data_IF_863509278461
#
_entry.id   IF_863509278461
#
_cell.length_a   1.000
_cell.length_b   1.000
_cell.length_c   1.000
_cell.angle_alpha   90.00
_cell.angle_beta   90.00
_cell.angle_gamma   90.00
#
_symmetry.space_group_name_H-M   'P 1'
#
loop_
_entity.id
_entity.type
_entity.pdbx_description
1 polymer ?
#
# COMPACT_ATOMS: atom_id res chain seq x y z
N UNK A 1 -10.18 -5.80 -6.81
CA UNK A 1 -12.00 -5.43 -6.78
C UNK A 1 -12.22 -5.71 -5.24
N UNK A 2 -12.74 -4.49 -4.53
CA UNK A 2 -13.32 -4.89 -3.35
C UNK A 2 -14.74 -5.99 -3.82
N UNK A 3 -15.07 -6.92 -3.48
CA UNK A 3 -16.10 -7.53 -3.37
C UNK A 3 -16.56 -7.68 -1.88
N UNK A 4 -18.00 -6.58 -1.84
CA UNK A 4 -18.59 -6.81 -0.79
C UNK A 4 -20.08 -7.75 -0.84
N UNK A 5 -20.20 -8.36 0.07
CA UNK A 5 -21.13 -9.31 0.63
C UNK A 5 -21.44 -9.39 1.70
N UNK A 6 -23.08 -8.11 2.22
CA UNK A 6 -23.47 -7.42 3.22
C UNK A 6 -24.89 -8.87 3.34
N UNK A 7 -25.18 -8.98 4.71
CA UNK A 7 -25.77 -10.10 5.02
C UNK A 7 -27.47 -8.92 4.35
N UNK A 8 -28.14 -7.97 4.39
CA UNK A 8 -28.79 -6.99 4.15
C UNK A 8 -28.88 -6.23 2.60
N UNK A 9 -29.60 -6.43 2.07
CA UNK A 9 -29.61 -5.77 0.75
C UNK A 9 -29.78 -4.10 0.70
N UNK A 10 -31.04 -3.54 1.69
CA UNK A 10 -30.23 -2.41 1.85
C UNK A 10 -28.67 -1.52 2.06
N UNK A 11 -28.60 -2.80 3.14
CA UNK A 11 -27.11 -1.84 2.94
C UNK A 11 -25.78 -2.17 1.74
N UNK A 12 -26.61 -3.33 1.00
CA UNK A 12 -25.35 -3.61 -0.31
C UNK A 12 -26.01 -1.79 -0.94
N UNK A 13 -27.10 -2.03 -1.04
CA UNK A 13 -27.54 -0.75 -2.12
C UNK A 13 -26.44 0.91 -1.29
N UNK A 14 -26.26 1.06 0.12
CA UNK A 14 -26.06 1.82 0.48
C UNK A 14 -24.12 2.40 0.28
N UNK A 15 -23.69 0.73 0.24
CA UNK A 15 -22.48 0.07 -0.02
C UNK A 15 -22.25 0.62 -1.50
N UNK A 16 -22.96 0.41 -2.49
CA UNK A 16 -22.39 0.18 -4.22
C UNK A 16 -22.71 1.91 -4.11
N UNK A 17 -23.53 2.92 -3.94
CA UNK A 17 -24.26 4.25 -3.98
C UNK A 17 -22.92 4.86 -3.39
N UNK A 18 -22.31 4.52 -2.49
CA UNK A 18 -20.82 5.51 -1.61
C UNK A 18 -19.64 5.17 -2.69
N UNK A 19 -19.63 3.67 -3.03
CA UNK A 19 -18.42 3.24 -4.29
C UNK A 19 -18.51 3.77 -5.14
N UNK A 20 -20.04 3.90 -5.98
CA UNK A 20 -19.93 4.81 -7.50
C UNK A 20 -20.06 5.95 -7.67
N UNK A 21 -20.88 6.81 -6.18
CA UNK A 21 -20.97 8.08 -6.71
C UNK A 21 -19.68 9.19 -6.75
N UNK A 22 -20.28 9.92 -7.95
CA UNK A 22 -19.29 10.59 -8.45
C UNK A 22 -18.48 11.29 -7.25
N UNK A 23 -19.10 11.94 -6.48
CA UNK A 23 -18.48 12.75 -5.52
C UNK A 23 -17.29 11.87 -4.78
N UNK A 24 -17.17 10.64 -4.75
CA UNK A 24 -16.46 9.76 -4.02
C UNK A 24 -14.73 9.32 -5.10
N UNK A 25 -15.63 9.24 -5.99
CA UNK A 25 -14.47 9.15 -7.07
C UNK A 25 -13.38 9.59 -7.12
N UNK A 26 -12.91 11.06 -6.53
CA UNK A 26 -11.45 11.38 -6.11
C UNK A 26 -10.62 10.68 -4.74
N UNK A 27 -11.51 9.84 -4.29
CA UNK A 27 -10.75 8.84 -3.18
C UNK A 27 -10.89 7.54 -3.63
N UNK A 28 -11.90 6.91 -4.33
CA UNK A 28 -12.50 5.27 -4.14
C UNK A 28 -12.30 4.80 -6.02
N UNK A 29 -12.11 6.11 -6.76
CA UNK A 29 -12.19 5.67 -8.26
C UNK A 29 -11.12 4.31 -8.44
N UNK A 30 -10.91 3.46 -9.03
CA UNK A 30 -9.65 2.15 -9.46
C UNK A 30 -8.66 2.52 -9.65
N UNK A 31 -8.20 3.77 -10.63
CA UNK A 31 -7.00 4.75 -11.00
C UNK A 31 -6.94 5.58 -9.99
N UNK A 32 -7.25 5.64 -8.10
CA UNK A 32 -7.03 6.13 -7.10
C UNK A 32 -6.72 5.50 -6.38
N UNK A 33 -7.58 4.67 -5.82
CA UNK A 33 -7.70 4.06 -4.47
C UNK A 33 -6.12 3.17 -4.14
N UNK A 34 -5.73 2.99 -5.30
CA UNK A 34 -4.10 2.13 -4.68
C UNK A 34 -3.28 3.67 -4.02
N UNK A 35 -3.88 5.29 -4.50
CA UNK A 35 -3.15 5.89 -3.56
C UNK A 35 -3.01 6.16 -2.23
N UNK A 36 -4.05 5.39 -1.54
CA UNK A 36 -4.26 4.93 0.02
C UNK A 36 -3.01 4.10 0.25
N UNK A 37 -3.17 2.85 -0.06
CA UNK A 37 -1.89 2.09 0.17
C UNK A 37 -0.62 2.99 -0.13
N UNK A 38 -0.42 3.61 -1.29
CA UNK A 38 0.90 4.37 -1.37
C UNK A 38 1.53 4.89 -0.62
N UNK A 39 0.49 5.76 0.07
CA UNK A 39 0.44 6.85 0.89
C UNK A 39 0.60 6.55 2.46
N UNK A 40 0.32 5.32 2.72
CA UNK A 40 0.23 4.92 4.06
C UNK A 40 1.93 3.86 4.25
N UNK A 41 2.66 3.30 2.91
CA UNK A 41 3.72 2.98 3.05
C UNK A 41 4.87 3.98 3.25
N UNK A 42 4.93 5.22 2.69
CA UNK A 42 5.72 6.22 2.32
C UNK A 42 5.44 7.25 3.36
N UNK A 43 4.41 7.38 4.27
CA UNK A 43 4.17 8.58 5.68
C UNK A 43 3.53 7.80 6.58
N UNK A 44 2.96 6.17 6.51
CA UNK A 44 3.01 5.73 8.14
C UNK A 44 1.51 6.47 8.26
N UNK A 45 0.76 7.17 7.41
CA UNK A 45 -0.21 8.10 8.21
C UNK A 45 -1.30 8.42 7.25
N UNK A 46 -2.67 8.36 7.23
CA UNK A 46 -3.60 8.65 6.41
C UNK A 46 -4.90 8.52 7.12
N UNK A 47 -5.18 10.01 6.94
CA UNK A 47 -6.27 10.57 7.44
C UNK A 47 -7.64 10.79 6.41
N UNK A 48 -8.65 10.23 7.01
CA UNK A 48 -9.57 10.26 5.80
C UNK A 48 -11.16 10.94 6.88
N UNK A 49 -11.58 12.02 5.98
CA UNK A 49 -12.76 12.64 6.90
C UNK A 49 -14.12 12.40 6.24
N UNK A 50 -14.88 12.02 6.79
CA UNK A 50 -16.55 11.44 6.24
C UNK A 50 -17.51 12.44 6.70
N UNK A 51 -18.07 13.30 5.57
CA UNK A 51 -18.73 14.32 5.46
C UNK A 51 -20.28 13.12 5.21
N UNK A 52 -21.13 13.52 5.82
CA UNK A 52 -22.72 12.61 6.16
C UNK A 52 -23.22 13.93 6.02
N UNK A 53 -24.18 14.14 5.21
CA UNK A 53 -25.49 14.13 4.49
C UNK A 53 -26.52 14.30 5.89
N UNK A 54 -27.20 15.13 6.75
CA UNK A 54 -27.72 14.99 7.95
C UNK A 54 -29.53 14.60 7.55
N UNK A 55 -29.73 14.73 6.55
CA UNK A 55 -31.13 14.60 6.39
C UNK A 55 -31.38 12.71 5.31
N UNK A 56 -30.15 12.32 4.74
CA UNK A 56 -30.18 10.82 4.05
C UNK A 56 -28.98 10.37 4.14
N UNK A 57 -27.99 10.54 5.35
CA UNK A 57 -27.08 9.99 5.61
C UNK A 57 -26.16 9.44 4.60
N UNK A 58 -26.17 10.38 3.36
CA UNK A 58 -25.31 10.32 2.35
C UNK A 58 -23.87 10.45 2.68
N UNK A 59 -22.78 9.92 2.48
CA UNK A 59 -21.31 10.01 2.72
C UNK A 59 -20.21 10.46 1.50
N UNK A 60 -19.84 11.42 1.86
CA UNK A 60 -18.77 12.00 0.94
C UNK A 60 -17.46 11.89 1.41
N UNK A 61 -16.35 11.12 1.47
CA UNK A 61 -14.99 10.75 1.61
C UNK A 61 -13.56 11.59 1.02
N UNK A 62 -12.93 12.67 2.16
CA UNK A 62 -12.19 13.11 1.73
C UNK A 62 -10.80 12.55 2.21
N UNK A 63 -9.83 12.94 1.79
CA UNK A 63 -8.23 12.17 2.40
C UNK A 63 -8.02 14.12 2.88
N UNK A 64 -7.15 13.85 4.34
CA UNK A 64 -6.73 15.46 4.41
C UNK A 64 -5.06 14.86 4.31
N UNK A 65 -4.38 15.44 4.34
CA UNK A 65 -2.76 15.46 4.31
C UNK A 65 -2.15 14.94 5.78
N UNK A 66 -1.47 14.12 5.87
CA UNK A 66 -0.77 14.38 6.90
C UNK A 66 -0.24 15.23 8.19
N UNK A 67 0.98 15.72 7.10
CA UNK A 67 1.29 17.14 7.63
C UNK A 67 0.34 18.18 8.03
N UNK A 68 -1.28 18.40 7.52
CA UNK A 68 -2.09 19.17 8.31
C UNK A 68 -2.57 18.77 9.60
N UNK A 69 -2.78 17.82 10.10
CA UNK A 69 -2.60 17.09 11.28
C UNK A 69 -1.59 17.37 12.63
N UNK A 70 -1.78 17.86 13.39
CA UNK A 70 -0.49 18.34 14.05
C UNK A 70 -1.05 17.65 15.63
N UNK A 71 -1.54 17.79 15.63
CA UNK A 71 -2.14 16.59 17.32
C UNK A 71 -3.22 15.37 17.46
N UNK A 72 -2.82 14.58 18.11
CA UNK A 72 -4.13 13.67 18.54
C UNK A 72 -4.31 13.88 19.65
N UNK A 73 -5.32 14.37 20.08
CA UNK A 73 -6.05 14.37 20.98
C UNK A 73 -6.30 13.56 21.55
N UNK A 74 -6.24 12.94 22.83
CA UNK A 74 -6.73 11.74 23.45
C UNK A 74 -7.25 11.67 24.59
N UNK A 75 -7.73 10.83 25.41
CA UNK A 75 -8.50 10.68 26.28
C UNK A 75 -7.31 10.98 27.62
N UNK A 76 -8.01 11.71 29.10
CA UNK A 76 -6.89 11.95 30.10
C UNK A 76 -6.69 11.13 30.82
N UNK A 77 -7.70 9.82 30.96
CA UNK A 77 -7.49 8.46 31.08
C UNK A 77 -6.78 7.74 30.79
N UNK A 78 -6.73 7.48 29.41
CA UNK A 78 -6.01 6.39 28.36
C UNK A 78 -5.76 7.04 27.08
N UNK A 79 -4.41 7.17 26.88
CA UNK A 79 -3.70 7.92 25.78
C UNK A 79 -3.22 6.71 24.73
N UNK A 80 -4.36 5.46 24.66
CA UNK A 80 -4.88 4.29 23.61
C UNK A 80 -5.56 5.07 22.71
N UNK A 81 -6.76 5.92 23.44
CA UNK A 81 -8.51 6.47 22.52
C UNK A 81 -7.70 7.64 21.97
N UNK A 82 -7.91 8.11 21.12
CA UNK A 82 -8.25 8.87 19.77
C UNK A 82 -9.60 9.64 20.15
N UNK A 83 -9.10 11.11 20.55
CA UNK A 83 -10.25 11.54 20.59
C UNK A 83 -10.96 12.59 19.46
N UNK A 84 -9.94 13.45 19.76
CA UNK A 84 -9.68 14.56 18.39
C UNK A 84 -8.49 14.31 17.23
N UNK A 85 -8.87 14.79 16.05
CA UNK A 85 -7.44 15.29 15.37
C UNK A 85 -7.52 16.53 15.00
N UNK A 86 -6.18 17.53 15.45
CA UNK A 86 -6.16 18.68 15.12
C UNK A 86 -5.75 19.16 13.96
N UNK A 87 -6.20 19.92 13.14
CA UNK A 87 -6.02 19.88 11.74
C UNK A 87 -6.08 21.03 11.39
N UNK A 88 -4.87 21.54 10.81
CA UNK A 88 -4.42 23.28 10.55
C UNK A 88 -3.90 23.43 9.13
N UNK A 89 -4.59 24.34 8.57
CA UNK A 89 -3.96 24.32 7.39
C UNK A 89 -4.41 26.26 6.64
N UNK A 90 -4.17 26.40 5.41
CA UNK A 90 -4.15 27.34 5.00
C UNK A 90 -4.83 27.47 3.56
N UNK A 91 -6.13 28.33 3.46
CA UNK A 91 -6.77 28.54 2.18
C UNK A 91 -5.58 29.30 1.47
N UNK A 92 -5.67 28.71 0.19
CA UNK A 92 -5.00 29.54 -1.03
C UNK A 92 -5.66 30.89 -0.99
N UNK A 93 -4.52 31.88 -1.69
CA UNK A 93 -5.50 33.32 -1.33
C UNK A 93 -5.55 33.75 0.20
N UNK A 94 -5.81 32.76 1.03
CA UNK A 94 -6.15 33.90 2.32
C UNK A 94 -4.29 33.71 3.37
N UNK A 95 -4.52 34.72 4.03
CA UNK A 95 -3.55 34.91 5.08
C UNK A 95 -3.78 34.17 6.57
N UNK A 96 -4.85 34.22 6.86
CA UNK A 96 -5.33 33.15 8.18
C UNK A 96 -4.93 31.44 7.40
N UNK A 97 -5.11 31.06 8.84
CA UNK A 97 -4.99 29.93 9.35
C UNK A 97 -6.15 29.58 10.26
N UNK A 98 -6.89 28.68 9.12
CA UNK A 98 -7.71 27.71 9.64
C UNK A 98 -7.39 26.18 10.60
N UNK A 99 -8.00 26.54 11.96
CA UNK A 99 -7.99 25.18 13.04
C UNK A 99 -9.19 24.69 13.07
N UNK A 100 -9.71 23.34 12.99
CA UNK A 100 -10.40 22.63 13.55
C UNK A 100 -10.19 21.35 14.20
N UNK A 101 -10.84 20.55 14.85
CA UNK A 101 -10.54 19.46 15.77
C UNK A 101 -11.87 18.76 14.96
N UNK A 102 -10.89 17.51 14.65
CA UNK A 102 -12.17 16.59 13.87
C UNK A 102 -12.24 14.96 15.09
N UNK A 103 -13.54 14.80 15.40
CA UNK A 103 -13.60 13.98 16.02
C UNK A 103 -13.34 12.56 15.90
N UNK A 104 -12.89 11.67 16.42
CA UNK A 104 -12.96 10.25 16.14
C UNK A 104 -14.04 9.18 15.48
N UNK A 105 -14.05 8.91 14.47
CA UNK A 105 -15.21 8.05 14.12
C UNK A 105 -15.94 7.72 15.44
N UNK A 106 -15.26 6.75 15.99
CA UNK A 106 -15.39 5.74 17.35
C UNK A 106 -15.92 6.49 18.32
N UNK A 107 -15.58 7.81 18.73
CA UNK A 107 -16.04 8.36 20.02
C UNK A 107 -17.14 9.21 19.53
N UNK A 108 -17.19 9.30 18.10
CA UNK A 108 -18.60 10.40 17.17
C UNK A 108 -19.71 9.85 17.65
N UNK A 109 -19.69 8.27 17.28
CA UNK A 109 -20.98 7.22 16.99
C UNK A 109 -20.95 6.72 18.47
N UNK A 110 -20.62 6.71 19.30
CA UNK A 110 -20.40 6.22 20.99
C UNK A 110 -21.22 7.41 21.53
N UNK A 111 -21.37 8.66 21.43
CA UNK A 111 -21.53 9.62 21.94
C UNK A 111 -20.80 10.49 23.21
N UNK A 112 -20.04 9.38 23.62
CA UNK A 112 -18.89 9.78 24.53
C UNK A 112 -18.44 11.25 24.92
N UNK A 113 -18.43 11.86 23.89
CA UNK A 113 -18.01 13.35 23.93
C UNK A 113 -18.73 14.04 24.15
N UNK A 114 -20.27 13.85 24.51
CA UNK A 114 -21.18 15.11 24.53
C UNK A 114 -21.73 14.63 25.98
N UNK A 115 -21.05 13.51 26.91
CA UNK A 115 -21.46 13.16 28.15
C UNK A 115 -20.80 13.91 29.23
N UNK A 116 -21.36 13.94 30.53
CA UNK A 116 -21.01 14.62 31.61
C UNK A 116 -19.69 14.54 31.84
N UNK A 117 -18.51 15.07 31.89
CA UNK A 117 -17.43 14.58 32.63
C UNK A 117 -17.14 15.43 33.77
N UNK A 118 -15.75 15.57 34.70
CA UNK A 118 -15.31 16.28 35.34
C UNK A 118 -15.64 17.83 35.50
N UNK A 119 -15.89 18.12 36.11
CA UNK A 119 -16.26 20.03 36.34
C UNK A 119 -17.58 20.19 35.75
N UNK A 120 -18.13 19.54 35.98
CA UNK A 120 -19.41 19.94 35.03
C UNK A 120 -19.71 20.11 33.56
N UNK A 121 -18.62 19.58 32.95
CA UNK A 121 -18.38 20.45 31.18
C UNK A 121 -18.14 18.77 30.49
N UNK A 122 -18.69 18.80 29.72
CA UNK A 122 -18.78 17.71 28.25
C UNK A 122 -17.27 17.08 28.35
N UNK A 123 -16.91 15.58 28.40
CA UNK A 123 -15.54 15.55 27.81
C UNK A 123 -14.73 15.99 26.81
N UNK A 124 -15.68 16.72 25.94
CA UNK A 124 -15.25 17.79 24.38
C UNK A 124 -14.97 19.16 25.12
N UNK A 125 -15.34 19.43 25.96
CA UNK A 125 -15.57 20.73 26.70
C UNK A 125 -14.40 21.02 27.71
N UNK A 126 -13.59 19.48 28.30
CA UNK A 126 -12.67 19.45 29.59
C UNK A 126 -11.17 19.35 28.21
N UNK A 127 -11.37 18.61 27.65
CA UNK A 127 -9.80 17.99 27.09
C UNK A 127 -9.78 19.21 25.73
N UNK A 128 -10.55 19.65 25.25
CA UNK A 128 -10.30 20.77 24.10
C UNK A 128 -9.80 22.68 24.32
N UNK A 129 -8.90 23.00 24.04
CA UNK A 129 -8.91 24.44 24.19
C UNK A 129 -10.36 25.37 24.43
N UNK A 130 -10.15 26.24 24.64
CA UNK A 130 -11.23 27.21 25.11
C UNK A 130 -11.73 28.00 23.88
N UNK A 131 -12.34 27.65 23.10
CA UNK A 131 -13.17 28.75 21.85
C UNK A 131 -12.26 27.49 20.68
N UNK A 132 -12.04 26.56 20.79
CA UNK A 132 -11.98 25.50 19.80
C UNK A 132 -12.88 25.12 18.56
N UNK A 133 -12.80 24.99 17.83
CA UNK A 133 -13.89 24.96 16.74
C UNK A 133 -14.36 23.36 16.37
N UNK A 134 -15.22 22.82 16.64
CA UNK A 134 -15.32 21.57 16.68
C UNK A 134 -15.89 21.26 15.07
N UNK A 135 -15.33 20.34 14.08
CA UNK A 135 -15.72 19.92 13.47
C UNK A 135 -16.86 19.80 12.81
N UNK A 136 -17.68 18.60 13.69
CA UNK A 136 -18.90 18.33 13.81
C UNK A 136 -20.18 19.39 13.92
N UNK A 137 -20.13 20.32 14.75
CA UNK A 137 -20.66 22.21 15.10
C UNK A 137 -20.67 22.72 14.14
N UNK A 138 -19.74 22.97 13.17
CA UNK A 138 -19.81 24.13 12.43
C UNK A 138 -20.82 24.49 11.59
N UNK A 139 -21.41 23.62 10.99
CA UNK A 139 -22.55 23.69 10.19
C UNK A 139 -24.00 24.00 10.67
N UNK A 140 -24.40 24.08 11.97
CA UNK A 140 -25.16 24.50 12.98
C UNK A 140 -25.28 26.17 13.43
N UNK A 141 -23.99 26.84 12.66
CA UNK A 141 -23.95 28.12 13.76
C UNK A 141 -23.65 28.86 12.35
N UNK A 142 -24.49 28.51 10.99
CA UNK A 142 -24.33 29.33 9.70
C UNK A 142 -25.63 30.49 10.08
N UNK A 143 -26.44 29.79 10.92
CA UNK A 143 -28.09 30.60 11.13
C UNK A 143 -27.59 32.12 11.34
N UNK A 144 -26.20 32.70 12.05
CA UNK A 144 -26.49 33.88 11.85
C UNK A 144 -25.85 34.65 11.03
N UNK A 145 -25.28 34.24 9.65
CA UNK A 145 -25.30 34.62 8.67
C UNK A 145 -25.97 34.91 7.43
N UNK A 146 -27.29 35.29 7.84
CA UNK A 146 -28.29 36.05 7.53
C UNK A 146 -28.99 36.02 5.89
N UNK A 147 -28.71 34.56 4.98
CA UNK A 147 -29.32 33.98 4.05
C UNK A 147 -31.03 33.64 4.45
N UNK A 148 -31.33 34.29 3.40
CA UNK A 148 -32.61 33.32 3.86
C UNK A 148 -33.02 32.20 2.76
N UNK A 149 -32.52 31.06 3.18
CA UNK A 149 -32.86 29.77 3.01
C UNK A 149 -32.45 28.43 4.40
N UNK A 150 -33.87 28.78 5.69
CA UNK A 150 -34.05 28.13 6.53
C UNK A 150 -34.23 26.60 6.65
N UNK A 151 -33.59 26.04 5.44
CA UNK A 151 -33.46 24.53 5.46
C UNK A 151 -32.04 24.10 5.00
N UNK A 152 -31.45 24.82 5.63
CA UNK A 152 -29.74 24.48 5.52
C UNK A 152 -29.40 23.02 6.67
N UNK A 153 -29.75 22.01 5.80
CA UNK A 153 -29.64 20.71 5.63
C UNK A 153 -28.12 20.39 6.64
N UNK A 154 -28.06 19.72 7.85
CA UNK A 154 -26.61 19.67 8.32
C UNK A 154 -25.59 18.87 7.78
N UNK A 155 -24.43 19.32 7.96
CA UNK A 155 -23.75 18.26 7.23
C UNK A 155 -22.59 17.90 8.79
N UNK A 156 -22.76 16.84 8.91
CA UNK A 156 -21.96 15.87 10.20
C UNK A 156 -20.73 15.66 9.81
N UNK A 157 -19.71 15.53 10.45
CA UNK A 157 -18.61 14.90 10.09
C UNK A 157 -17.75 14.09 11.26
N UNK A 158 -16.98 13.13 10.83
CA UNK A 158 -16.00 12.27 11.48
C UNK A 158 -14.69 12.30 10.88
N UNK A 159 -13.03 11.45 11.03
CA UNK A 159 -12.26 11.38 10.84
C UNK A 159 -11.65 9.75 11.15
N UNK A 160 -11.41 9.08 9.96
CA UNK A 160 -10.84 7.97 10.09
C UNK A 160 -9.33 7.93 10.27
N UNK A 161 -8.29 7.81 11.39
CA UNK A 161 -7.14 7.44 11.19
C UNK A 161 -6.44 6.28 10.76
N UNK A 162 -6.31 6.30 9.88
CA UNK A 162 -5.32 4.84 9.51
C UNK A 162 -3.92 5.55 9.49
N UNK A 163 -3.24 4.43 10.87
CA UNK A 163 -1.83 4.40 11.17
C UNK A 163 -1.24 2.75 10.74
N UNK A 164 -0.47 2.79 10.14
CA UNK A 164 0.68 2.02 9.47
C UNK A 164 2.06 1.58 10.72
N UNK A 165 1.72 0.40 11.37
CA UNK A 165 3.00 -0.06 12.11
C UNK A 165 2.86 0.84 13.45
N UNK A 166 1.61 0.88 14.00
CA UNK A 166 1.17 1.83 15.53
C UNK A 166 2.60 1.02 16.15
N UNK A 167 3.08 2.01 17.13
CA UNK A 167 3.96 1.50 17.80
C UNK A 167 2.71 1.69 19.60
N UNK A 168 2.99 0.64 20.38
CA UNK A 168 2.78 0.81 21.57
C UNK A 168 2.30 2.15 22.72
N UNK A 169 3.00 2.96 22.22
CA UNK A 169 3.88 4.17 22.88
C UNK A 169 3.16 5.19 21.98
N UNK A 170 2.65 5.50 20.89
CA UNK A 170 2.18 6.41 20.10
C UNK A 170 1.25 6.50 18.97
N UNK A 171 0.11 6.89 18.95
CA UNK A 171 -0.69 6.33 17.85
C UNK A 171 -0.26 6.76 16.24
N UNK A 172 0.53 7.70 16.26
CA UNK A 172 1.21 7.96 15.09
C UNK A 172 1.77 6.56 14.30
N UNK A 173 1.40 6.10 13.07
CA UNK A 173 1.92 5.37 12.30
C UNK A 173 3.11 5.42 11.79
N UNK A 174 4.56 4.44 11.50
CA UNK A 174 5.46 3.97 11.57
C UNK A 174 5.44 3.84 9.64
N UNK A 175 5.83 4.38 8.75
CA UNK A 175 6.29 4.21 7.58
C UNK A 175 7.27 3.00 6.97
N UNK A 176 6.57 1.79 6.22
CA UNK A 176 7.78 1.02 5.53
C UNK A 176 8.79 1.28 5.30
N UNK A 177 8.80 2.40 4.69
CA UNK A 177 10.20 3.18 4.21
C UNK A 177 10.83 4.19 4.74
N UNK A 178 10.52 4.11 6.30
CA UNK A 178 11.27 4.97 7.19
C UNK A 178 12.55 4.18 7.58
N UNK A 179 12.50 3.40 7.56
CA UNK A 179 13.90 2.59 7.74
C UNK A 179 14.73 2.00 7.05
N UNK A 180 14.44 2.34 5.69
CA UNK A 180 15.27 2.05 4.09
C UNK A 180 15.52 3.59 3.83
N UNK A 181 14.71 4.60 4.61
CA UNK A 181 15.06 5.75 3.92
C UNK A 181 16.66 6.49 4.02
N UNK A 182 17.40 6.04 5.43
CA UNK A 182 18.92 6.64 5.42
C UNK A 182 19.70 5.52 4.06
N UNK A 183 19.56 4.73 3.91
CA UNK A 183 20.05 3.77 3.13
C UNK A 183 19.64 4.10 1.70
N UNK A 184 18.39 4.41 1.02
CA UNK A 184 17.98 4.94 0.07
C UNK A 184 18.81 6.14 -0.24
N UNK A 185 19.03 7.38 1.28
CA UNK A 185 20.00 8.63 0.34
C UNK A 185 21.01 8.01 0.18
N UNK A 186 22.08 7.10 0.74
CA UNK A 186 23.25 7.18 0.86
C UNK A 186 23.79 6.07 -0.46
N UNK A 187 22.50 5.04 -0.95
CA UNK A 187 22.82 4.56 -2.28
C UNK A 187 22.72 6.17 -3.23
N UNK A 188 21.77 6.58 -2.77
CA UNK A 188 21.55 7.62 -4.50
C UNK A 188 22.77 8.77 -4.28
N UNK A 189 23.42 9.05 -3.01
CA UNK A 189 24.29 10.02 -3.30
C UNK A 189 25.79 8.81 -3.75
N UNK A 190 26.06 8.13 -2.92
CA UNK A 190 27.05 6.98 -3.43
C UNK A 190 27.07 6.91 -5.40
N UNK A 191 25.66 6.75 -5.92
CA UNK A 191 24.95 6.94 -7.53
C UNK A 191 25.73 8.55 -7.88
N UNK A 192 25.35 9.43 -7.62
CA UNK A 192 25.92 10.76 -8.17
C UNK A 192 27.57 10.66 -7.74
N UNK A 193 28.27 10.50 -6.56
CA UNK A 193 29.40 10.64 -6.62
C UNK A 193 30.33 9.41 -7.75
N UNK A 194 29.67 8.55 -7.84
CA UNK A 194 30.41 7.54 -9.26
C UNK A 194 30.06 8.45 -10.44
N UNK A 195 28.59 8.66 -10.83
CA UNK A 195 28.65 9.85 -12.55
C UNK A 195 29.58 10.67 -12.45
N UNK A 196 30.00 11.17 -11.06
CA UNK A 196 31.23 12.46 -11.10
C UNK A 196 32.79 12.08 -11.15
N UNK A 197 33.04 10.67 -10.56
CA UNK A 197 34.06 10.25 -10.84
C UNK A 197 34.32 9.51 -12.68
N UNK A 198 33.04 9.03 -12.87
CA UNK A 198 33.03 8.81 -14.37
C UNK A 198 33.09 9.80 -15.63
N UNK A 199 32.52 11.08 -15.04
CA UNK A 199 32.80 12.05 -16.03
C UNK A 199 34.03 12.70 -15.99
N UNK A 200 34.84 13.12 -14.62
CA UNK A 200 36.02 12.84 -14.61
C UNK A 200 37.30 12.48 -15.16
N UNK A 201 36.71 11.06 -14.88
CA UNK A 201 37.46 10.30 -15.38
C UNK A 201 37.54 9.78 -17.16
N UNK A 202 36.26 10.65 -17.92
CA UNK A 202 36.34 10.57 -19.48
C UNK A 202 36.90 11.88 -19.95
N UNK A 203 37.60 12.34 -18.82
CA UNK A 203 39.17 13.49 -19.71
C UNK A 203 39.89 13.14 -19.88
N UNK A 204 40.67 13.11 -20.94
CA UNK A 204 41.76 12.45 -21.38
C UNK A 204 42.99 12.99 -20.44
N UNK A 205 43.72 12.32 -19.52
CA UNK A 205 44.89 12.85 -18.67
C UNK A 205 46.21 12.16 -18.71
N UNK A 206 47.24 12.41 -19.86
CA UNK A 206 48.18 11.86 -20.28
C UNK A 206 49.48 12.91 -19.31
N UNK A 207 50.32 11.80 -18.43
CA UNK A 207 51.44 12.08 -17.73
C UNK A 207 52.46 12.22 -18.48
N UNK A 208 53.56 13.14 -18.44
CA UNK A 208 54.84 13.16 -19.41
C UNK A 208 55.97 12.97 -18.19
N UNK A 209 56.67 12.28 -18.68
CA UNK A 209 58.27 12.21 -17.51
C UNK A 209 59.14 12.64 -18.17
N UNK A 210 59.87 13.41 -17.64
CA UNK A 210 60.96 14.29 -18.40
C UNK A 210 62.08 14.51 -17.58
N UNK A 211 63.59 13.78 -18.29
CA UNK A 211 64.78 13.13 -17.19
C UNK A 211 65.37 14.62 -17.18
N UNK A 212 65.26 15.25 -16.21
CA UNK A 212 66.24 16.45 -16.03
C UNK A 212 65.07 17.40 -15.26
N UNK A 213 65.88 18.52 -15.15
CA UNK A 213 65.62 19.65 -13.71
C UNK A 213 64.81 20.68 -14.48
N UNK A 214 64.15 21.75 -14.07
CA UNK A 214 62.93 22.63 -14.13
C UNK A 214 63.24 22.81 -16.04
N UNK A 215 64.63 23.22 -16.33
CA UNK A 215 64.71 23.62 -17.67
C UNK A 215 64.29 22.71 -18.82
N UNK A 216 64.52 21.45 -18.10
CA UNK A 216 63.87 20.41 -19.44
C UNK A 216 62.19 20.80 -19.51
N UNK A 217 61.42 20.71 -18.56
CA UNK A 217 60.47 20.70 -18.67
C UNK A 217 59.49 21.73 -18.95
N UNK A 218 60.53 22.98 -18.93
CA UNK A 218 60.01 24.13 -19.31
C UNK A 218 59.99 24.14 -21.06
N UNK A 219 60.82 23.38 -21.43
CA UNK A 219 61.34 23.31 -22.93
C UNK A 219 60.35 21.75 -23.91
N UNK A 220 59.70 21.10 -22.51
CA UNK A 220 58.65 20.09 -23.26
C UNK A 220 57.71 20.86 -23.09
N UNK A 221 57.08 22.05 -22.39
CA UNK A 221 55.97 22.81 -22.39
C UNK A 221 55.77 23.91 -23.90
N UNK A 222 57.09 24.33 -23.97
CA UNK A 222 56.67 25.50 -25.12
C UNK A 222 56.60 24.52 -26.50
N UNK A 223 57.34 23.59 -26.37
CA UNK A 223 56.96 22.20 -27.24
C UNK A 223 55.80 21.95 -28.06
N UNK A 224 54.86 21.92 -26.63
CA UNK A 224 53.70 21.25 -26.54
C UNK A 224 52.64 22.54 -26.53
N UNK A 225 53.15 24.00 -26.79
CA UNK A 225 52.21 25.03 -25.72
C UNK A 225 51.22 24.87 -25.23
N UNK A 226 51.86 24.45 -24.14
CA UNK A 226 50.56 23.84 -23.06
C UNK A 226 51.38 25.41 -22.02
N UNK A 227 50.04 25.92 -21.90
CA UNK A 227 49.93 27.20 -20.56
C UNK A 227 49.93 26.80 -19.56
N UNK A 228 49.81 25.75 -18.89
CA UNK A 228 50.30 25.03 -17.79
C UNK A 228 50.34 25.82 -16.56
N UNK A 229 50.90 26.09 -15.56
CA UNK A 229 51.12 26.84 -14.73
C UNK A 229 50.58 27.02 -13.17
N UNK A 230 51.52 26.73 -11.95
CA UNK A 230 50.73 27.13 -10.48
C UNK A 230 49.80 27.50 -10.48
N UNK A 231 49.41 28.75 -11.28
CA UNK A 231 48.48 29.95 -11.55
C UNK A 231 47.87 29.59 -12.45
N UNK A 232 48.22 28.53 -12.97
CA UNK A 232 46.76 28.17 -14.12
C UNK A 232 46.87 26.91 -14.36
N UNK A 233 45.57 26.18 -13.53
CA UNK A 233 45.94 24.75 -13.27
C UNK A 233 45.17 24.03 -14.97
N UNK A 234 44.52 24.60 -15.06
CA UNK A 234 43.29 24.30 -16.50
C UNK A 234 44.67 25.00 -17.95
N UNK A 235 45.08 23.65 -18.67
CA UNK A 235 45.38 23.82 -19.88
C UNK A 235 43.99 24.19 -21.41
N UNK A 236 44.87 25.34 -21.82
CA UNK A 236 43.82 25.44 -22.92
C UNK A 236 43.97 24.77 -24.49
N UNK A 237 45.21 23.99 -24.60
CA UNK A 237 45.48 23.70 -26.04
C UNK A 237 44.15 22.48 -26.55
N UNK A 238 44.39 23.10 -27.47
CA UNK A 238 43.38 21.98 -28.17
C UNK A 238 43.35 20.56 -27.78
N UNK A 239 42.45 19.35 -27.88
CA UNK A 239 42.91 17.95 -27.90
C UNK A 239 43.71 17.53 -29.02
N UNK A 240 44.60 16.63 -28.89
CA UNK A 240 44.88 15.62 -30.05
C UNK A 240 43.89 15.18 -30.86
N UNK A 241 44.04 15.17 -31.76
CA UNK A 241 42.91 14.16 -32.73
C UNK A 241 42.96 12.83 -32.13
N UNK A 242 42.07 12.11 -32.31
CA UNK A 242 41.87 10.90 -32.57
C UNK A 242 43.00 9.67 -33.63
N UNK A 243 43.79 8.80 -33.24
CA UNK A 243 44.47 8.41 -33.62
C UNK A 243 46.26 9.16 -34.36
N UNK A 244 46.30 10.42 -33.04
CA UNK A 244 47.45 11.27 -33.37
C UNK A 244 48.52 10.03 -33.10
N UNK A 245 49.53 9.99 -33.91
CA UNK A 245 50.92 9.61 -33.59
C UNK A 245 52.27 10.02 -32.23
N UNK A 246 51.89 9.84 -31.25
CA UNK A 246 52.87 10.53 -30.38
C UNK A 246 54.36 9.78 -30.62
N UNK A 247 55.60 10.65 -30.78
CA UNK A 247 56.96 10.04 -30.83
C UNK A 247 57.79 10.49 -29.55
N UNK A 248 58.13 9.74 -28.58
CA UNK A 248 58.90 9.69 -27.42
C UNK A 248 60.21 9.71 -28.01
N UNK A 249 61.16 10.09 -27.24
CA UNK A 249 62.58 10.23 -26.88
C UNK A 249 63.05 9.43 -25.85
N UNK A 250 64.17 8.34 -25.61
CA UNK A 250 64.98 8.18 -24.17
C UNK A 250 64.91 8.87 -22.97
N UNK A 251 64.85 10.17 -23.08
CA UNK A 251 64.60 11.32 -22.02
C UNK A 251 62.95 11.88 -21.95
N UNK A 252 62.02 11.47 -22.44
CA UNK A 252 60.40 11.64 -22.03
C UNK A 252 59.78 10.33 -22.47
N UNK A 253 58.93 10.56 -21.38
CA UNK A 253 57.89 8.81 -21.63
C UNK A 253 56.88 9.57 -21.28
N UNK A 254 55.85 9.18 -22.41
CA UNK A 254 54.01 9.29 -22.07
C UNK A 254 53.58 8.42 -21.01
N UNK A 255 52.60 8.04 -20.17
CA UNK A 255 51.83 7.31 -19.75
C UNK A 255 50.85 7.61 -19.67
N UNK A 256 49.81 6.87 -20.05
CA UNK A 256 48.26 7.29 -19.61
C UNK A 256 47.87 6.73 -18.51
N UNK A 257 47.47 7.63 -17.43
CA UNK A 257 46.78 7.38 -16.37
C UNK A 257 45.95 6.94 -16.05
N UNK A 258 45.84 5.71 -15.54
CA UNK A 258 44.92 4.50 -15.37
C UNK A 258 43.16 5.29 -15.64
N UNK A 259 42.55 4.97 -16.56
CA UNK A 259 41.20 5.49 -16.93
C UNK A 259 40.59 4.47 -16.20
N UNK A 260 40.61 3.62 -15.30
CA UNK A 260 40.11 2.98 -14.89
C UNK A 260 38.96 3.18 -13.68
N UNK A 261 37.76 3.52 -14.21
CA UNK A 261 36.85 4.34 -12.76
C UNK A 261 36.30 3.00 -11.76
N UNK A 262 37.43 1.78 -11.56
CA UNK A 262 37.14 0.89 -10.25
C UNK A 262 35.57 0.48 -10.48
N UNK A 263 34.88 0.12 -11.79
CA UNK A 263 33.36 -0.33 -11.96
C UNK A 263 32.96 -1.66 -11.10
N UNK A 264 34.32 -2.77 -10.84
CA UNK A 264 33.66 -4.01 -10.33
C UNK A 264 33.80 -3.57 -8.97
N UNK A 265 34.75 -3.04 -7.93
CA UNK A 265 34.39 -2.64 -6.85
C UNK A 265 33.47 -1.59 -6.52
N UNK A 266 33.05 -0.92 -7.34
CA UNK A 266 32.10 0.02 -7.11
C UNK A 266 30.40 -0.83 -7.50
N UNK A 267 30.35 -2.03 -8.13
CA UNK A 267 29.40 -2.59 -8.16
C UNK A 267 28.90 -3.18 -7.22
N UNK A 268 30.06 -4.14 -6.30
CA UNK A 268 30.10 -4.95 -5.35
C UNK A 268 29.18 -3.90 -4.12
N UNK A 269 30.37 -2.47 -4.04
CA UNK A 269 29.56 -1.53 -2.93
C UNK A 269 28.06 -0.88 -3.08
N UNK A 270 27.98 -1.10 -3.88
CA UNK A 270 26.26 0.05 -4.91
C UNK A 270 25.47 -1.48 -4.55
N UNK A 271 25.51 -2.85 -4.60
CA UNK A 271 24.79 -3.90 -4.13
C UNK A 271 24.78 -3.91 -2.88
N UNK A 272 25.49 -3.56 -1.68
CA UNK A 272 25.14 -3.60 -0.87
C UNK A 272 24.47 -2.55 -0.19
N UNK A 273 24.81 -1.26 -0.60
CA UNK A 273 23.94 -0.50 -0.24
C UNK A 273 22.06 -0.49 -0.46
N UNK A 274 22.20 -0.62 -1.69
CA UNK A 274 20.81 -1.31 -2.62
C UNK A 274 20.06 -2.62 -1.58
N UNK A 275 20.68 -3.60 -1.59
CA UNK A 275 20.24 -4.60 -0.23
C UNK A 275 19.29 -4.52 0.80
N UNK A 276 20.71 -3.38 1.83
CA UNK A 276 20.05 -2.56 2.70
C UNK A 276 19.12 -1.94 3.05
N UNK A 277 18.96 -0.87 1.48
CA UNK A 277 17.81 -0.55 1.60
C UNK A 277 16.49 -1.56 1.06
N UNK A 278 16.36 -2.44 0.38
CA UNK A 278 15.26 -3.61 -0.39
C UNK A 278 14.64 -3.78 0.98
N UNK A 279 15.79 -4.47 1.50
CA UNK A 279 15.29 -5.44 3.13
C UNK A 279 14.65 -4.56 3.74
N UNK A 280 15.75 -3.49 3.76
CA UNK A 280 14.57 -2.57 5.15
C UNK A 280 13.12 -1.98 4.46
N UNK A 281 13.11 -1.65 3.05
CA UNK A 281 11.95 -1.49 2.29
C UNK A 281 10.85 -2.99 2.72
N UNK A 282 11.25 -4.34 2.56
CA UNK A 282 10.55 -5.46 3.01
C UNK A 282 10.50 -6.21 1.56
N UNK A 283 11.05 -5.74 0.39
CA UNK A 283 11.39 -6.09 -0.66
C UNK A 283 12.78 -7.01 -0.68
N UNK A 284 12.65 -8.39 -1.10
CA UNK A 284 14.13 -8.98 -1.41
C UNK A 284 14.80 -8.65 -2.70
N UNK A 285 16.09 -8.78 -2.78
CA UNK A 285 16.55 -8.10 -4.04
C UNK A 285 16.52 -8.49 -5.58
N UNK A 286 15.98 -10.07 -5.48
CA UNK A 286 15.82 -10.87 -6.53
C UNK A 286 14.73 -10.15 -6.94
N UNK A 287 13.60 -9.50 -6.34
CA UNK A 287 12.35 -8.64 -7.06
C UNK A 287 12.50 -7.32 -7.60
N UNK A 288 13.87 -6.73 -7.48
CA UNK A 288 14.52 -5.11 -7.95
C UNK A 288 15.58 -5.82 -9.52
N UNK A 289 15.05 -7.22 -9.64
CA UNK A 289 16.44 -7.67 -10.41
C UNK A 289 18.09 -7.48 -10.01
N UNK A 290 18.62 -7.54 -8.91
CA UNK A 290 19.15 -7.38 -8.40
C UNK A 290 19.88 -8.61 -8.10
N UNK A 291 19.37 -10.19 -9.01
CA UNK A 291 19.79 -11.30 -8.85
C UNK A 291 20.87 -11.92 -9.26
N UNK A 292 22.32 -11.54 -10.07
CA UNK A 292 23.31 -12.24 -11.08
C UNK A 292 23.46 -13.20 -10.17
N UNK A 293 23.54 -13.16 -8.55
CA UNK A 293 23.95 -14.33 -7.68
C UNK A 293 22.61 -15.31 -6.77
N UNK A 294 21.32 -14.58 -7.36
CA UNK A 294 20.38 -15.92 -6.54
C UNK A 294 19.97 -16.61 -7.83
N UNK A 295 20.50 -18.66 -7.37
CA UNK A 295 19.71 -19.36 -8.58
C UNK A 295 18.50 -19.59 -7.96
N UNK A 296 17.28 -19.96 -8.94
CA UNK A 296 15.92 -20.53 -8.65
C UNK A 296 15.75 -20.82 -7.28
N UNK A 297 15.86 -21.64 -6.69
CA UNK A 297 15.99 -22.62 -5.45
C UNK A 297 16.00 -21.61 -4.22
N UNK A 298 17.03 -20.30 -4.48
CA UNK A 298 16.95 -19.26 -3.42
C UNK A 298 16.20 -18.19 -3.38
N UNK A 299 15.64 -17.95 -4.77
CA UNK A 299 14.38 -17.01 -5.13
C UNK A 299 13.51 -17.66 -4.22
N UNK A 300 12.76 -18.99 -4.57
CA UNK A 300 11.89 -19.66 -4.53
C UNK A 300 11.92 -19.93 -2.68
N UNK A 301 12.94 -19.93 -1.85
CA UNK A 301 13.05 -20.00 -0.64
C UNK A 301 12.60 -18.30 0.17
N UNK A 302 13.09 -17.69 -0.56
CA UNK A 302 12.83 -16.16 -0.38
C UNK A 302 11.58 -15.41 -0.96
N UNK A 303 10.88 -15.88 -1.77
CA UNK A 303 9.55 -15.62 -2.05
C UNK A 303 8.09 -15.99 -0.81
N UNK A 304 8.13 -16.96 0.28
CA UNK A 304 7.37 -17.42 1.17
C UNK A 304 7.34 -16.45 2.17
N UNK A 305 8.14 -15.65 2.99
CA UNK A 305 8.43 -14.87 3.45
C UNK A 305 7.74 -13.44 3.08
N UNK A 306 8.58 -13.10 2.11
CA UNK A 306 7.68 -12.07 1.17
C UNK A 306 6.23 -11.88 1.10
N UNK A 307 5.66 -13.15 0.44
CA UNK A 307 4.05 -13.15 0.29
C UNK A 307 3.51 -13.12 1.81
N UNK A 308 3.68 -13.97 2.84
CA UNK A 308 3.48 -13.88 4.06
C UNK A 308 3.32 -11.98 4.37
N UNK A 309 4.25 -11.34 4.18
CA UNK A 309 4.20 -10.02 4.61
C UNK A 309 3.35 -9.53 3.43
N UNK A 310 3.22 -9.47 2.53
CA UNK A 310 2.27 -9.05 2.03
C UNK A 310 1.09 -9.73 1.83
N UNK A 311 0.65 -10.86 2.16
CA UNK A 311 -0.89 -10.92 2.82
C UNK A 311 -0.98 -10.40 4.02
N UNK A 312 -0.70 -10.33 4.78
CA UNK A 312 -0.89 -9.32 6.26
C UNK A 312 -0.75 -7.99 5.70
N UNK A 313 -0.58 -7.55 5.19
CA UNK A 313 -0.37 -5.89 4.68
C UNK A 313 -2.06 -6.00 4.12
N UNK A 314 -2.46 -6.86 2.96
CA UNK A 314 -3.62 -7.22 2.62
C UNK A 314 -4.72 -6.87 3.81
N UNK A 315 -4.30 -7.93 4.87
CA UNK A 315 -5.34 -8.52 5.77
C UNK A 315 -5.67 -6.92 6.36
N UNK A 316 -4.90 -6.46 6.49
CA UNK A 316 -4.33 -4.88 7.48
C UNK A 316 -5.63 -4.04 6.17
N UNK A 317 -5.41 -3.66 5.12
CA UNK A 317 -6.00 -3.40 3.74
C UNK A 317 -7.44 -3.05 4.12
N UNK A 318 -7.70 -4.47 4.12
CA UNK A 318 -9.30 -5.25 4.44
C UNK A 318 -9.83 -5.11 5.43
N UNK A 319 -9.40 -4.69 6.53
CA UNK A 319 -9.63 -4.45 8.03
C UNK A 319 -10.05 -2.48 7.71
N UNK A 320 -9.17 -2.26 7.22
CA UNK A 320 -9.45 -0.51 6.96
C UNK A 320 -10.79 -0.18 6.23
N UNK A 321 -10.64 -0.92 5.31
CA UNK A 321 -11.71 -0.93 3.89
C UNK A 321 -13.43 -1.12 4.73
N UNK A 322 -13.53 -2.57 5.61
CA UNK A 322 -14.25 -2.74 6.23
C UNK A 322 -14.37 -1.70 7.14
N UNK A 323 -14.06 -0.85 7.96
CA UNK A 323 -13.86 -0.11 9.19
C UNK A 323 -14.80 1.62 8.13
N UNK A 324 -14.02 1.74 7.36
CA UNK A 324 -14.51 3.03 6.42
C UNK A 324 -16.02 2.34 6.06
N UNK A 325 -16.65 1.49 5.30
CA UNK A 325 -17.78 0.92 4.82
C UNK A 325 -18.68 0.84 6.30
N UNK A 326 -18.65 0.55 7.59
CA UNK A 326 -18.54 0.50 8.69
C UNK A 326 -19.62 1.94 9.30
N UNK A 327 -18.86 2.85 8.74
CA UNK A 327 -18.76 4.37 9.17
C UNK A 327 -19.72 4.88 8.36
N UNK A 328 -19.79 4.35 6.67
CA UNK A 328 -20.80 4.89 6.01
C UNK A 328 -22.46 4.25 5.95
N UNK A 329 -22.91 2.70 7.31
CA UNK A 329 -23.74 2.25 7.00
C UNK A 329 -23.94 2.84 8.50
N UNK A 330 -23.32 3.32 9.73
CA UNK A 330 -23.81 4.30 11.01
C UNK A 330 -24.15 5.48 10.40
N UNK A 331 -23.41 6.14 9.68
CA UNK A 331 -23.87 7.05 8.78
C UNK A 331 -25.41 7.35 8.51
N UNK A 332 -25.75 6.31 7.77
CA UNK A 332 -26.78 5.89 7.01
C UNK A 332 -27.79 5.35 8.05
N UNK A 333 -27.58 4.64 8.92
CA UNK A 333 -28.36 4.51 10.19
C UNK A 333 -28.72 5.60 11.05
N UNK A 334 -28.04 6.45 11.58
CA UNK A 334 -28.09 7.99 12.26
C UNK A 334 -28.97 8.86 11.55
N UNK A 335 -28.77 8.83 10.51
CA UNK A 335 -29.49 10.21 9.26
C UNK A 335 -30.86 9.52 8.36
N UNK A 336 -30.86 8.48 8.11
CA UNK A 336 -31.70 7.85 7.08
C UNK A 336 -33.06 7.36 8.47
N UNK A 337 -34.13 7.52 7.82
CA UNK A 337 -35.61 6.59 8.74
C UNK A 337 -35.42 5.21 8.03
N UNK A 338 -34.49 4.75 8.51
CA UNK A 338 -34.34 3.07 8.00
C UNK A 338 -34.77 2.57 9.63
N UNK A 339 -35.69 1.87 9.57
CA UNK A 339 -36.71 1.95 10.54
C UNK A 339 -35.76 0.15 11.03
N UNK A 340 -35.39 -0.35 10.59
CA UNK A 340 -34.67 -0.91 10.88
C UNK A 340 -32.88 -0.94 10.68
N UNK A 341 -32.47 -1.04 12.10
CA UNK A 341 -30.95 -0.76 11.96
C UNK A 341 -30.34 -1.85 11.35
N UNK A 342 -28.82 -1.57 10.99
CA UNK A 342 -28.61 -2.76 10.11
C UNK A 342 -28.04 -4.45 11.12
N UNK A 343 -28.30 -4.16 12.09
CA UNK A 343 -28.29 -5.30 13.19
C UNK A 343 -26.62 -5.64 13.21
N UNK A 344 -25.77 -5.92 12.97
CA UNK A 344 -24.33 -6.41 12.67
C UNK A 344 -24.24 -5.87 11.52
N UNK A 345 -22.56 -5.40 11.00
CA UNK A 345 -21.70 -5.19 10.40
C UNK A 345 -20.99 -5.87 9.72
N UNK A 346 -21.26 -6.79 9.60
CA UNK A 346 -20.36 -7.85 8.42
C UNK A 346 -20.40 -7.97 7.49
N UNK A 347 -19.30 -6.83 7.54
CA UNK A 347 -18.84 -6.97 5.83
C UNK A 347 -18.08 -7.39 5.47
N UNK A 348 -17.86 -8.48 4.89
CA UNK A 348 -16.58 -9.12 4.08
C UNK A 348 -15.71 -8.15 2.93
N UNK A 349 -14.89 -8.11 3.03
CA UNK A 349 -13.88 -7.48 2.02
C UNK A 349 -13.37 -8.54 1.45
N UNK A 350 -13.55 -8.66 0.64
CA UNK A 350 -12.81 -9.72 -0.57
C UNK A 350 -11.51 -8.79 -1.48
N UNK A 351 -10.40 -9.21 -1.19
CA UNK A 351 -9.37 -8.22 -1.83
C UNK A 351 -8.60 -9.78 -2.47
N UNK A 352 -8.58 -9.59 -3.94
CA UNK A 352 -7.78 -10.35 -4.72
C UNK A 352 -6.64 -10.66 -4.00
N UNK A 353 -6.86 -11.91 -3.67
CA UNK A 353 -5.57 -13.11 -2.89
C UNK A 353 -4.40 -13.16 -3.90
N UNK A 354 -3.76 -13.45 -3.34
CA UNK A 354 -1.99 -13.48 -4.13
C UNK A 354 -1.86 -15.01 -3.53
N UNK A 355 -2.60 -15.51 -4.72
CA UNK A 355 -2.81 -17.34 -4.75
C UNK A 355 -1.63 -17.66 -5.76
N UNK A 356 -0.60 -18.40 -5.40
CA UNK A 356 0.49 -19.08 -5.54
C UNK A 356 0.19 -20.24 -6.18
N UNK A 357 -0.99 -20.68 -6.16
CA UNK A 357 -1.65 -22.20 -5.99
C UNK A 357 -1.46 -22.44 -7.64
N UNK A 358 -0.89 -23.77 -7.88
CA UNK A 358 -1.73 -24.21 -9.28
C UNK A 358 -2.46 -24.92 -9.28
N UNK A 359 -3.75 -24.23 -9.67
CA UNK A 359 -4.75 -24.96 -9.73
C UNK A 359 -5.21 -25.66 -10.79
N UNK A 360 -4.20 -25.56 -12.26
CA UNK A 360 -4.33 -26.80 -12.78
C UNK A 360 -3.73 -28.35 -11.94
N UNK A 361 -2.73 -28.05 -11.31
CA UNK A 361 -2.36 -29.41 -10.54
C UNK A 361 -3.16 -29.64 -9.79
N UNK A 362 -3.66 -28.82 -8.89
CA UNK A 362 -4.95 -29.35 -8.06
C UNK A 362 -5.78 -29.89 -8.70
N UNK A 363 -6.57 -29.21 -9.60
CA UNK A 363 -7.84 -29.80 -10.01
C UNK A 363 -7.46 -30.84 -11.09
N UNK A 364 -6.09 -31.50 -11.76
CA UNK A 364 -6.07 -32.20 -12.28
C UNK A 364 -5.36 -33.54 -10.95
N UNK A 365 -4.85 -33.28 -10.30
CA UNK A 365 -4.63 -33.95 -8.95
C UNK A 365 -6.23 -34.91 -8.27
N UNK A 366 -7.42 -33.62 -7.98
CA UNK A 366 -8.39 -34.27 -7.40
C UNK A 366 -9.44 -34.87 -8.80
N UNK A 367 -9.22 -34.60 -9.92
CA UNK A 367 -9.62 -35.31 -11.33
C UNK A 367 -9.10 -37.07 -11.55
N UNK A 368 -7.88 -37.11 -11.14
CA UNK A 368 -7.41 -38.05 -10.87
C UNK A 368 -7.61 -38.89 -9.63
N UNK A 369 -7.99 -38.21 -8.51
CA UNK A 369 -8.52 -39.11 -7.45
C UNK A 369 -9.96 -39.44 -7.28
N UNK A 370 -10.60 -38.85 -7.90
CA UNK A 370 -12.42 -38.94 -8.54
C UNK A 370 -12.16 -40.08 -9.62
N UNK A 371 -11.31 -40.11 -10.61
CA UNK A 371 -11.29 -41.19 -11.48
C UNK A 371 -10.55 -42.29 -11.14
N UNK A 372 -9.68 -42.18 -10.58
CA UNK A 372 -9.14 -43.30 -10.14
C UNK A 372 -9.37 -44.33 -9.17
N UNK A 373 -9.67 -43.41 -7.95
CA UNK A 373 -10.28 -43.88 -6.46
C UNK A 373 -11.76 -43.97 -5.87
N UNK A 374 -12.48 -43.11 -6.95
CA UNK A 374 -13.85 -43.25 -6.51
C UNK A 374 -14.46 -43.76 -7.17
N UNK A 375 -14.19 -43.57 -8.24
CA UNK A 375 -15.15 -44.32 -10.13
C UNK A 375 -14.80 -45.94 -9.91
N UNK A 376 -13.49 -46.30 -9.63
CA UNK A 376 -13.78 -48.10 -9.77
C UNK A 376 -14.83 -48.88 -8.65
N UNK A 377 -14.18 -47.64 -7.53
CA UNK A 377 -14.94 -48.54 -5.94
C UNK A 377 -16.40 -48.05 -6.17
N UNK A 378 -16.31 -47.13 -6.68
CA UNK A 378 -18.45 -46.59 -6.50
C UNK A 378 -18.56 -48.12 -7.67
N UNK A 379 -18.26 -48.14 -8.60
CA UNK A 379 -18.84 -49.23 -9.66
C UNK A 379 -19.06 -50.49 -9.25
N UNK A 380 -17.94 -50.91 -8.25
CA UNK A 380 -17.38 -51.93 -7.87
C UNK A 380 -18.31 -51.99 -6.51
N UNK A 381 -19.02 -51.31 -6.11
CA UNK A 381 -20.04 -51.05 -5.10
C UNK A 381 -19.68 -50.89 -3.74
N UNK A 382 -18.60 -51.23 -3.69
CA UNK A 382 -17.32 -51.14 -2.11
C UNK A 382 -17.42 -49.51 -1.35
N UNK A 383 -17.77 -48.81 -2.09
CA UNK A 383 -18.26 -46.96 -1.25
C UNK A 383 -19.43 -46.69 -1.98
N UNK A 384 -20.43 -46.38 -0.76
CA UNK A 384 -21.74 -45.87 -1.43
C UNK A 384 -21.72 -44.89 -1.91
N UNK A 385 -22.90 -44.66 -2.69
CA UNK A 385 -22.69 -43.15 -3.63
C UNK A 385 -22.54 -41.89 -2.66
N UNK A 386 -23.58 -42.11 -1.04
CA UNK A 386 -23.70 -40.92 -0.69
C UNK A 386 -22.13 -40.83 -0.08
N UNK A 387 -21.08 -41.62 0.43
CA UNK A 387 -19.70 -41.21 0.87
C UNK A 387 -19.01 -40.77 -0.45
N UNK A 388 -19.01 -41.37 -1.48
CA UNK A 388 -18.35 -40.63 -2.69
C UNK A 388 -18.51 -39.20 -3.06
N UNK A 389 -19.96 -39.05 -2.35
CA UNK A 389 -20.18 -37.77 -3.06
C UNK A 389 -19.56 -36.34 -1.21
N UNK A 390 -19.69 -36.81 0.14
CA UNK A 390 -19.24 -36.45 0.69
C UNK A 390 -17.74 -36.22 0.78
N UNK A 391 -17.13 -37.32 0.61
CA UNK A 391 -15.75 -36.80 -0.02
C UNK A 391 -15.15 -36.24 -1.16
N UNK A 392 -16.26 -36.14 -2.14
CA UNK A 392 -15.95 -34.94 -3.20
C UNK A 392 -16.10 -33.61 -2.78
N UNK A 393 -17.07 -33.72 -1.59
CA UNK A 393 -17.35 -32.20 -1.25
C UNK A 393 -16.15 -31.44 0.22
N UNK A 394 -15.39 -33.04 0.13
CA UNK A 394 -14.22 -32.43 1.54
C UNK A 394 -13.08 -31.90 0.77
N UNK A 395 -12.74 -32.47 -0.58
CA UNK A 395 -11.69 -32.12 -1.46
C UNK A 395 -11.96 -30.75 -1.95
N UNK A 396 -13.38 -30.73 -2.78
CA UNK A 396 -13.75 -28.80 -2.88
C UNK A 396 -13.52 -28.24 -2.58
N UNK A 397 -14.04 -28.35 -0.58
CA UNK A 397 -13.83 -27.53 0.47
C UNK A 397 -12.70 -26.68 0.87
N UNK A 398 -11.15 -27.88 0.94
CA UNK A 398 -10.09 -27.53 1.19
C UNK A 398 -9.61 -26.48 -0.05
N UNK A 399 -10.40 -26.96 -1.74
CA UNK A 399 -9.69 -26.30 -2.59
C UNK A 399 -10.13 -24.77 -2.77
N UNK A 400 -11.64 -24.81 -2.61
CA UNK A 400 -11.71 -23.35 -2.13
C UNK A 400 -11.77 -22.70 -0.83
N UNK A 401 -11.19 -23.42 0.12
CA UNK A 401 -10.67 -22.93 1.17
C UNK A 401 -9.08 -22.52 0.70
N UNK A 402 -8.36 -23.61 0.21
CA UNK A 402 -6.61 -22.66 -0.33
C UNK A 402 -6.94 -21.58 -1.23
N UNK A 403 -8.02 -21.87 -2.24
CA UNK A 403 -8.62 -20.41 -3.12
C UNK A 403 -9.06 -19.06 -2.40
N UNK A 404 -9.27 -19.57 -0.87
CA UNK A 404 -9.84 -18.13 0.35
C UNK A 404 -10.79 -18.36 0.11
N UNK A 405 -12.04 -18.67 -0.36
CA UNK A 405 -13.39 -18.96 0.58
C UNK A 405 -13.80 -19.25 1.43
N UNK A 406 -13.58 -18.64 2.67
CA UNK A 406 -13.64 -18.78 4.08
C UNK A 406 -14.88 -19.66 4.14
N UNK A 407 -16.10 -18.88 3.76
CA UNK A 407 -17.44 -19.40 3.52
C UNK A 407 -17.68 -20.77 2.51
N UNK A 408 -17.09 -21.73 3.05
CA UNK A 408 -17.64 -22.71 2.15
C UNK A 408 -19.04 -23.67 2.02
N UNK A 409 -19.52 -23.05 2.99
CA UNK A 409 -20.59 -23.58 3.66
C UNK A 409 -21.73 -23.49 2.92
N UNK A 410 -21.91 -22.62 2.12
CA UNK A 410 -22.80 -21.76 1.38
C UNK A 410 -22.42 -22.48 -0.37
N UNK A 411 -21.29 -22.78 -0.29
CA UNK A 411 -21.05 -22.90 -1.78
C UNK A 411 -21.22 -24.60 -2.14
N UNK A 412 -21.01 -25.44 -1.00
CA UNK A 412 -20.51 -26.99 -0.96
C UNK A 412 -21.67 -27.39 0.04
N UNK A 413 -22.76 -27.22 -0.45
CA UNK A 413 -24.04 -27.58 -0.07
C UNK A 413 -24.52 -29.16 -0.32
N UNK A 414 -25.13 -30.13 0.94
CA UNK A 414 -24.93 -31.69 0.65
C UNK A 414 -26.62 -31.52 -0.88
N UNK A 415 -26.95 -30.09 -1.43
CA UNK A 415 -28.05 -30.21 -2.46
C UNK A 415 -27.29 -29.91 -3.77
N UNK A 416 -25.69 -29.37 -3.48
CA UNK A 416 -25.23 -28.82 -4.64
C UNK A 416 -24.41 -30.07 -4.93
N UNK A 417 -24.02 -31.35 -4.20
CA UNK A 417 -23.33 -32.27 -4.22
C UNK A 417 -24.24 -33.04 -4.48
N UNK A 418 -25.58 -33.30 -4.01
CA UNK A 418 -26.57 -34.34 -4.48
C UNK A 418 -27.22 -35.54 -3.53
N UNK A 419 -26.30 -34.97 -2.13
CA UNK A 419 -26.40 -35.59 -0.84
C UNK A 419 -27.76 -35.96 -0.01
N UNK A 420 -28.76 -36.25 -0.51
CA UNK A 420 -30.02 -36.43 -0.55
C UNK A 420 -30.21 -37.30 0.49
N UNK A 421 -30.59 -37.64 1.57
CA UNK A 421 -31.06 -38.62 3.04
C UNK A 421 -31.86 -39.90 1.79
N UNK A 422 -31.84 -40.72 2.11
CA UNK A 422 -32.52 -42.08 1.32
C UNK A 422 -33.97 -42.21 1.04
N UNK A 423 -34.95 -41.39 0.99
CA UNK A 423 -36.49 -41.23 1.02
C UNK A 423 -36.34 -39.93 -0.63
N UNK A 424 -35.76 -39.18 -1.26
CA UNK A 424 -36.28 -38.09 -2.52
C UNK A 424 -35.09 -39.12 -3.80
N UNK A 425 -34.85 -39.24 -4.18
CA UNK A 425 -34.70 -39.85 -5.62
C UNK A 425 -35.90 -40.01 -6.76
N UNK A 426 -36.43 -39.04 -6.88
CA UNK A 426 -37.43 -38.62 -8.34
C UNK A 426 -36.09 -39.12 -9.42
N UNK A 427 -36.76 -39.67 -10.41
CA UNK A 427 -36.32 -40.45 -11.57
C UNK A 427 -35.70 -39.12 -12.50
N UNK A 428 -34.44 -39.30 -12.95
CA UNK A 428 -34.52 -38.52 -14.43
C UNK A 428 -33.83 -37.23 -14.50
N UNK A 429 -32.58 -36.76 -13.72
CA UNK A 429 -31.59 -36.13 -14.71
C UNK A 429 -30.61 -35.78 -13.19
N UNK A 430 -29.54 -36.70 -14.62
CA UNK A 430 -27.97 -36.78 -13.74
C UNK A 430 -27.64 -35.31 -13.15
N UNK A 431 -26.91 -35.06 -12.36
CA UNK A 431 -26.56 -33.75 -12.30
C UNK A 431 -25.64 -33.53 -12.40
N UNK A 432 -24.28 -34.23 -13.03
CA UNK A 432 -23.13 -34.27 -13.45
C UNK A 432 -22.72 -33.39 -14.89
N UNK A 433 -24.36 -33.73 -15.77
CA UNK A 433 -24.41 -33.30 -16.57
C UNK A 433 -24.35 -31.92 -16.91
N UNK A 434 -24.85 -31.26 -15.73
CA UNK A 434 -25.22 -29.86 -15.81
C UNK A 434 -23.90 -29.01 -15.32
N UNK A 435 -22.86 -30.10 -14.18
CA UNK A 435 -21.54 -29.69 -13.94
C UNK A 435 -20.56 -29.66 -15.06
N UNK A 436 -20.74 -30.39 -15.75
CA UNK A 436 -19.99 -30.87 -17.01
C UNK A 436 -20.24 -29.62 -18.41
N UNK A 437 -21.18 -29.08 -18.37
CA UNK A 437 -21.17 -28.09 -19.34
C UNK A 437 -21.37 -26.64 -18.73
N UNK A 438 -21.33 -26.47 -17.82
CA UNK A 438 -20.86 -25.16 -17.21
C UNK A 438 -19.06 -24.84 -17.34
N UNK A 439 -18.65 -26.16 -17.44
CA UNK A 439 -16.97 -25.89 -18.31
C UNK A 439 -16.37 -26.17 -19.58
N UNK A 440 -17.49 -26.36 -20.08
CA UNK A 440 -16.81 -26.10 -21.65
C UNK A 440 -16.97 -24.77 -22.82
N UNK A 441 -17.68 -23.65 -21.69
CA UNK A 441 -17.30 -22.29 -22.02
C UNK A 441 -16.35 -21.56 -21.34
#
# INVERSE_FOLDING_TARGET
MVVTIPDNEQADEAIQEFWTAPRNQNVLAQDRIHFLSNWLLVRGNQFLTFYASEVDGETQVRRVKADQVTEIVTHPEDDSVPLFYKRVWKISGSTEQKQWYYPDWRVYFSGELDEEYLENKTLAEYVLPKGATRADQIHSDVTELGGADADATGTSVCMMHIAYNEKAEDLWGWSLLCTASPYMRAFQQFLRDRLTVAASKAMYVRRKQVKGGSRAVQAVRATMQSQLSPTRPIDTNPAAVAGSTEIENEAITSTDLPMSTGASDAKVDGEMFSWTALIGAGVFPHYAGQGDAYRLATATAMEKPLQMQWSRYKLFLSSQFRRMLTIVLMFKEKYSESEAGFGEYNIEVSTDRLVETDLPGMSKSMSEVAKSMLQPYLADGTIPPNVARRILEEMWRIVLQTLGIETTGDIVTDEAFGVLADEEMIEGEHPLKALLAMWKD
#
